data_IF_127715156180
#
_entry.id   IF_127715156180
#
_cell.length_a   1.000
_cell.length_b   1.000
_cell.length_c   1.000
_cell.angle_alpha   90.00
_cell.angle_beta   90.00
_cell.angle_gamma   90.00
#
_symmetry.space_group_name_H-M   'P 1'
#
loop_
_entity.id
_entity.type
_entity.pdbx_description
1 polymer ?
#
# COMPACT_ATOMS: atom_id res chain seq x y z
N UNK A 1 15.39 5.03 25.78
CA UNK A 1 13.89 4.68 26.11
C UNK A 1 13.16 4.56 24.60
N UNK A 2 12.75 2.63 24.05
CA UNK A 2 12.29 2.74 22.74
C UNK A 2 11.14 3.43 23.41
N UNK A 3 10.11 3.86 22.30
CA UNK A 3 8.80 4.02 22.20
C UNK A 3 8.06 3.03 21.74
N UNK A 4 7.42 2.84 22.43
CA UNK A 4 6.30 0.76 22.02
C UNK A 4 5.94 1.37 20.56
N UNK A 5 6.41 0.83 19.80
CA UNK A 5 6.31 0.71 18.22
C UNK A 5 4.41 0.25 18.07
N UNK A 6 3.85 0.97 17.30
CA UNK A 6 2.74 0.46 17.77
C UNK A 6 1.94 -0.89 17.26
N UNK A 7 1.91 -1.97 17.69
CA UNK A 7 1.95 -3.26 17.55
C UNK A 7 0.69 -3.27 16.18
N UNK A 8 -0.16 -2.58 15.90
CA UNK A 8 -1.10 -2.36 14.44
C UNK A 8 -0.04 -1.48 13.27
N UNK A 9 0.23 -0.91 13.29
CA UNK A 9 1.42 -0.44 11.72
C UNK A 9 2.19 -1.82 11.99
N UNK A 10 2.95 -2.46 12.81
CA UNK A 10 3.73 -3.53 12.68
C UNK A 10 2.68 -4.80 12.22
N UNK A 11 1.53 -4.59 12.12
CA UNK A 11 0.86 -5.81 11.55
C UNK A 11 0.54 -5.54 10.27
N UNK A 12 -0.15 -4.27 9.80
CA UNK A 12 -0.04 -4.03 8.39
C UNK A 12 1.34 -3.99 7.59
N UNK A 13 2.18 -3.15 8.29
CA UNK A 13 3.77 -3.48 7.40
C UNK A 13 3.94 -4.90 7.14
N UNK A 14 3.66 -5.84 8.19
CA UNK A 14 4.37 -7.42 7.89
C UNK A 14 3.29 -8.32 6.60
N UNK A 15 1.78 -8.14 7.20
CA UNK A 15 0.50 -8.36 6.13
C UNK A 15 1.57 -7.97 5.11
N UNK A 16 1.40 -6.63 4.94
CA UNK A 16 1.72 -5.83 3.56
C UNK A 16 2.93 -6.58 2.70
N UNK A 17 4.47 -7.22 3.52
CA UNK A 17 5.22 -7.96 2.92
C UNK A 17 4.97 -9.30 2.74
N UNK A 18 4.20 -9.95 3.72
CA UNK A 18 3.84 -11.42 2.83
C UNK A 18 2.76 -11.22 1.69
N UNK A 19 2.04 -10.10 1.73
CA UNK A 19 1.07 -10.29 0.57
C UNK A 19 1.88 -10.02 -0.76
N UNK A 20 2.55 -8.68 -0.74
CA UNK A 20 3.59 -8.11 -2.04
C UNK A 20 4.87 -9.22 -2.15
N UNK A 21 5.51 -9.97 -1.24
CA UNK A 21 6.60 -10.89 -1.10
C UNK A 21 6.20 -11.76 -2.22
N UNK A 22 4.54 -12.55 -1.37
CA UNK A 22 3.88 -13.64 -1.67
C UNK A 22 3.47 -14.05 -3.19
N UNK A 23 3.10 -12.20 -3.27
CA UNK A 23 2.76 -12.22 -5.23
C UNK A 23 3.78 -12.09 -5.99
N UNK A 24 4.94 -11.92 -5.31
CA UNK A 24 6.38 -12.04 -6.16
C UNK A 24 6.84 -12.88 -6.60
N UNK A 25 6.71 -13.79 -5.62
CA UNK A 25 7.28 -14.88 -6.61
C UNK A 25 6.27 -15.70 -6.87
N UNK A 26 5.40 -15.91 -6.67
CA UNK A 26 3.60 -16.29 -7.35
C UNK A 26 3.65 -15.62 -8.66
N UNK A 27 4.14 -14.63 -9.24
CA UNK A 27 4.24 -14.02 -10.54
C UNK A 27 5.86 -14.47 -11.48
N UNK A 28 6.54 -14.33 -10.44
CA UNK A 28 7.65 -15.11 -10.74
C UNK A 28 7.98 -16.25 -11.79
N UNK A 29 7.69 -17.25 -10.48
CA UNK A 29 7.34 -18.56 -10.99
C UNK A 29 6.36 -18.97 -12.19
N UNK A 30 4.99 -18.26 -11.93
CA UNK A 30 4.19 -18.21 -13.26
C UNK A 30 4.85 -17.93 -14.52
N UNK A 31 5.56 -16.43 -14.86
CA UNK A 31 6.22 -16.67 -15.74
C UNK A 31 7.56 -17.80 -16.46
N UNK A 32 8.12 -17.95 -15.18
CA UNK A 32 9.26 -18.94 -15.62
C UNK A 32 8.67 -20.05 -15.79
N UNK A 33 7.52 -20.52 -15.60
CA UNK A 33 6.62 -21.65 -16.32
C UNK A 33 5.94 -21.40 -17.64
N UNK A 34 5.64 -20.43 -18.15
CA UNK A 34 5.22 -20.01 -19.66
C UNK A 34 6.33 -19.61 -20.13
N UNK A 35 7.36 -19.22 -19.85
CA UNK A 35 8.94 -19.02 -20.85
C UNK A 35 9.48 -20.33 -21.24
N UNK A 36 9.19 -21.15 -20.22
CA UNK A 36 10.18 -22.51 -20.43
C UNK A 36 9.08 -23.95 -21.13
N UNK A 37 7.56 -23.45 -21.78
CA UNK A 37 7.08 -24.02 -22.54
C UNK A 37 7.71 -24.01 -24.12
N UNK A 38 7.90 -25.69 -24.38
CA UNK A 38 9.00 -25.56 -25.65
C UNK A 38 8.27 -25.89 -27.02
N UNK A 39 6.69 -25.30 -27.00
CA UNK A 39 6.18 -25.04 -28.02
C UNK A 39 5.00 -24.24 -28.32
N UNK A 40 5.36 -22.90 -27.92
CA UNK A 40 5.20 -21.64 -27.90
C UNK A 40 5.29 -21.06 -29.90
N UNK A 41 4.29 -21.14 -30.14
CA UNK A 41 4.51 -20.14 -31.56
C UNK A 41 4.83 -18.59 -31.09
N UNK A 42 6.00 -17.86 -31.50
CA UNK A 42 6.19 -16.70 -31.12
C UNK A 42 5.94 -16.26 -30.51
N UNK A 43 5.82 -16.39 -29.31
CA UNK A 43 5.32 -15.31 -27.63
C UNK A 43 5.53 -13.77 -28.56
N UNK A 44 4.18 -13.17 -28.53
CA UNK A 44 4.66 -11.38 -28.76
C UNK A 44 5.31 -11.12 -27.44
N UNK A 45 6.95 -10.79 -27.33
CA UNK A 45 8.24 -11.17 -26.57
C UNK A 45 7.79 -9.46 -25.93
N UNK A 46 7.18 -8.85 -26.59
CA UNK A 46 7.18 -7.78 -26.21
C UNK A 46 5.78 -6.98 -25.60
N UNK A 47 4.60 -7.82 -25.75
CA UNK A 47 3.12 -7.94 -24.87
C UNK A 47 3.42 -8.40 -23.76
N UNK A 48 4.24 -9.78 -23.75
CA UNK A 48 4.84 -10.50 -22.12
C UNK A 48 5.84 -9.46 -21.16
N UNK A 49 6.59 -8.78 -22.38
CA UNK A 49 7.39 -8.15 -21.32
C UNK A 49 6.41 -6.47 -20.79
N UNK A 50 5.50 -6.10 -21.59
CA UNK A 50 5.05 -5.34 -21.05
C UNK A 50 3.89 -5.28 -19.64
N UNK A 51 2.85 -6.71 -19.60
CA UNK A 51 2.40 -7.32 -18.72
C UNK A 51 3.22 -7.52 -17.32
N UNK A 52 4.79 -8.05 -17.84
CA UNK A 52 5.43 -8.03 -16.37
C UNK A 52 6.05 -6.71 -15.98
N UNK A 53 6.35 -6.08 -16.80
CA UNK A 53 6.48 -4.39 -16.38
C UNK A 53 5.45 -3.71 -16.13
N UNK A 54 4.44 -3.77 -16.02
CA UNK A 54 3.13 -3.27 -15.49
C UNK A 54 2.87 -3.73 -14.11
N UNK A 55 3.35 -5.23 -13.70
CA UNK A 55 3.47 -5.51 -12.83
C UNK A 55 4.14 -5.21 -11.76
N UNK A 56 5.48 -5.15 -12.33
CA UNK A 56 6.64 -4.65 -11.42
C UNK A 56 6.47 -3.60 -10.66
N UNK A 57 6.28 -2.45 -11.62
CA UNK A 57 5.87 -1.04 -11.98
C UNK A 57 4.79 -0.70 -10.36
N UNK A 58 3.45 -1.35 -11.09
CA UNK A 58 2.26 -1.12 -9.67
C UNK A 58 2.39 -2.20 -8.32
N UNK A 59 3.27 -3.13 -8.25
CA UNK A 59 3.74 -3.75 -6.81
C UNK A 59 4.75 -2.19 -6.62
N UNK A 60 6.04 -1.83 -7.20
CA UNK A 60 6.50 -1.33 -6.73
C UNK A 60 6.16 0.48 -6.41
N UNK A 61 5.23 0.54 -6.72
CA UNK A 61 4.25 1.81 -5.91
C UNK A 61 3.09 1.15 -5.59
N UNK A 62 2.62 0.09 -5.29
CA UNK A 62 1.55 0.16 -4.33
C UNK A 62 2.10 -0.31 -3.18
N UNK A 63 3.13 -0.57 -2.95
CA UNK A 63 3.83 -0.78 -1.30
C UNK A 63 3.97 0.52 -0.82
N UNK A 64 4.73 1.49 -1.45
CA UNK A 64 5.00 2.62 -0.57
C UNK A 64 3.69 3.10 -0.11
N UNK A 65 2.40 3.69 -0.97
CA UNK A 65 1.07 4.02 -1.63
C UNK A 65 0.89 3.26 0.02
N UNK A 66 0.84 1.90 0.37
CA UNK A 66 0.38 1.22 1.40
C UNK A 66 0.92 2.01 2.85
N UNK A 67 2.02 1.72 3.07
CA UNK A 67 2.74 2.41 3.90
C UNK A 67 2.50 3.91 4.04
N UNK A 68 2.49 4.72 3.70
CA UNK A 68 2.16 5.69 3.07
C UNK A 68 0.37 5.85 4.00
N UNK A 69 -0.49 5.00 3.26
CA UNK A 69 -1.74 5.07 3.61
C UNK A 69 -1.36 4.45 4.96
N UNK A 70 -0.84 3.51 5.70
CA UNK A 70 -0.77 3.43 7.05
C UNK A 70 -0.38 4.33 8.41
N UNK A 71 0.61 5.17 7.48
CA UNK A 71 1.19 6.18 8.23
C UNK A 71 -0.02 7.38 8.54
N UNK A 72 -0.14 7.19 7.36
CA UNK A 72 -2.06 8.18 8.04
C UNK A 72 -2.67 7.87 8.98
N UNK A 73 -2.84 6.57 8.75
CA UNK A 73 -4.52 6.14 9.84
C UNK A 73 -3.47 6.59 11.28
N UNK A 74 -1.98 6.13 11.25
CA UNK A 74 -1.47 6.09 12.44
C UNK A 74 -1.82 7.58 13.51
N UNK A 75 -1.50 8.61 12.26
CA UNK A 75 -1.68 10.10 12.81
C UNK A 75 -3.52 9.98 13.00
N UNK A 76 -4.16 9.73 12.35
CA UNK A 76 -5.32 9.76 12.51
C UNK A 76 -6.19 9.34 13.80
N UNK A 77 -4.88 8.00 14.18
CA UNK A 77 -5.88 7.31 15.36
C UNK A 77 -4.59 8.42 16.77
N UNK A 78 -3.59 8.86 16.35
CA UNK A 78 -3.30 9.61 17.34
C UNK A 78 -3.90 10.54 17.41
N UNK A 79 -4.55 11.55 16.69
CA UNK A 79 -5.69 12.49 17.10
C UNK A 79 -6.86 12.05 17.29
N UNK A 80 -7.26 10.98 16.93
CA UNK A 80 -8.85 10.23 17.80
C UNK A 80 -8.53 10.53 19.19
N UNK A 81 -7.54 9.53 19.29
CA UNK A 81 -6.86 9.09 21.03
C UNK A 81 -6.93 10.34 21.76
N UNK A 82 -5.92 11.54 20.90
CA UNK A 82 -5.63 12.85 21.80
C UNK A 82 -6.30 13.61 22.05
N UNK A 83 -7.58 13.68 21.12
CA UNK A 83 -8.99 14.51 20.77
C UNK A 83 -7.92 16.03 20.49
N UNK A 84 -6.64 16.42 19.96
CA UNK A 84 -6.19 16.85 19.99
C UNK A 84 -5.61 17.31 18.39
N UNK A 85 -5.60 18.05 17.57
CA UNK A 85 -5.21 18.47 16.34
C UNK A 85 -3.76 20.01 16.50
N UNK A 86 -2.93 20.16 15.95
CA UNK A 86 -2.25 18.76 15.84
C UNK A 86 -1.73 17.97 16.75
N UNK A 87 -1.45 16.62 16.77
CA UNK A 87 -1.14 15.43 17.78
C UNK A 87 -0.49 15.90 18.78
N UNK A 88 -0.14 15.85 19.88
CA UNK A 88 0.99 15.88 21.21
C UNK A 88 2.24 15.26 20.70
N UNK A 89 3.27 15.98 20.79
CA UNK A 89 4.33 15.64 20.38
C UNK A 89 4.99 15.28 19.26
N UNK A 90 3.97 16.05 17.97
CA UNK A 90 4.65 15.84 16.62
C UNK A 90 4.96 17.42 16.31
N UNK A 91 6.42 17.70 15.56
CA UNK A 91 6.93 18.67 15.11
C UNK A 91 6.21 19.55 14.42
N UNK A 92 4.75 19.56 13.96
CA UNK A 92 4.22 20.11 13.38
C UNK A 92 3.91 21.67 13.96
N UNK A 93 4.90 22.58 13.35
CA UNK A 93 4.75 23.66 13.62
C UNK A 93 4.16 24.28 12.24
N UNK A 94 2.47 24.30 12.74
CA UNK A 94 1.46 24.45 11.51
C UNK A 94 1.06 26.05 12.41
N UNK A 95 1.25 27.36 11.97
CA UNK A 95 0.44 28.49 12.50
C UNK A 95 -1.03 27.97 12.90
N UNK A 96 -2.07 27.02 12.67
CA UNK A 96 -3.12 26.66 12.92
C UNK A 96 -3.41 26.40 13.93
N UNK A 97 -4.54 26.95 14.86
CA UNK A 97 -4.91 26.62 15.95
C UNK A 97 -5.23 25.57 16.47
N UNK A 98 -4.64 25.21 17.85
CA UNK A 98 -5.13 24.10 18.12
C UNK A 98 -6.79 23.71 18.65
N UNK A 99 -7.18 22.53 17.27
CA UNK A 99 -8.34 21.73 18.06
C UNK A 99 -8.30 21.00 19.03
N UNK A 100 -9.57 21.32 19.53
CA UNK A 100 -9.62 20.15 20.93
C UNK A 100 -10.91 19.48 21.29
N UNK A 101 -11.26 18.34 21.35
CA UNK A 101 -12.53 18.11 21.93
C UNK A 101 -12.89 16.98 20.70
N UNK A 102 -14.75 16.93 20.26
CA UNK A 102 -15.05 16.32 19.28
C UNK A 102 -14.65 17.02 17.76
N UNK A 103 -14.49 17.95 17.48
CA UNK A 103 -13.66 18.47 16.20
C UNK A 103 -12.62 17.97 16.07
N UNK A 104 -11.69 17.72 17.00
CA UNK A 104 -10.48 16.75 16.97
C UNK A 104 -10.66 15.46 16.30
N UNK A 105 -11.49 15.03 16.87
CA UNK A 105 -12.17 13.34 17.03
C UNK A 105 -12.59 13.66 15.29
N UNK A 106 -13.22 14.20 14.67
CA UNK A 106 -14.26 14.25 13.74
C UNK A 106 -13.05 13.78 13.00
N UNK A 107 -12.01 14.86 12.72
CA UNK A 107 -10.99 14.87 12.27
C UNK A 107 -9.85 13.91 12.04
N UNK A 108 -9.31 13.10 13.05
CA UNK A 108 -8.97 12.23 13.31
C UNK A 108 -9.85 11.15 12.62
N UNK A 109 -10.65 10.35 12.79
CA UNK A 109 -11.68 9.82 11.74
C UNK A 109 -11.62 9.78 10.46
N UNK A 110 -11.68 11.20 10.06
CA UNK A 110 -11.12 11.61 8.56
C UNK A 110 -10.24 11.21 8.00
N UNK A 111 -9.25 11.31 8.63
CA UNK A 111 -7.53 10.78 8.44
C UNK A 111 -7.04 9.59 8.00
N UNK A 112 -7.74 8.76 9.39
CA UNK A 112 -7.94 7.37 9.22
C UNK A 112 -8.25 6.74 8.17
N UNK A 113 -9.96 7.44 8.01
CA UNK A 113 -10.78 6.67 6.53
C UNK A 113 -9.75 7.10 5.33
N UNK A 114 -9.09 8.06 5.08
CA UNK A 114 -7.93 8.73 3.91
C UNK A 114 -6.97 7.63 4.08
N UNK A 115 -6.40 7.54 5.54
CA UNK A 115 -5.63 6.27 5.48
C UNK A 115 -5.90 4.89 5.21
N UNK A 116 -7.44 4.62 5.02
CA UNK A 116 -7.79 3.16 4.55
C UNK A 116 -7.64 3.50 3.21
N UNK A 117 -8.20 4.36 2.72
CA UNK A 117 -8.40 4.46 1.17
C UNK A 117 -7.43 4.07 0.37
N UNK A 118 -6.05 5.20 1.00
CA UNK A 118 -4.62 4.54 0.31
C UNK A 118 -4.41 2.81 0.37
N UNK A 119 -4.14 2.79 1.74
CA UNK A 119 -4.26 1.52 1.85
C UNK A 119 -5.00 0.44 1.08
N UNK A 120 -6.22 0.67 0.27
CA UNK A 120 -7.17 -0.07 -0.58
C UNK A 120 -6.34 -0.07 -1.76
N UNK A 121 -6.23 1.40 -2.68
CA UNK A 121 -5.63 1.52 -3.47
C UNK A 121 -4.45 1.14 -3.97
N UNK A 122 -3.82 1.10 -2.60
CA UNK A 122 -2.37 0.65 -3.02
C UNK A 122 -2.22 -0.82 -3.16
N UNK A 123 -3.41 -1.89 -2.66
CA UNK A 123 -3.27 -3.23 -2.90
C UNK A 123 -3.90 -3.36 -3.85
N UNK A 124 -5.21 -2.79 -4.16
CA UNK A 124 -5.92 -3.15 -5.25
C UNK A 124 -4.99 -3.07 -6.51
N UNK A 125 -4.09 -1.68 -6.66
CA UNK A 125 -2.51 -1.72 -8.28
C UNK A 125 -2.96 -2.64 -8.21
N UNK A 126 -2.13 -3.89 -7.86
CA UNK A 126 -1.16 -5.15 -8.32
C UNK A 126 -2.19 -6.10 -8.77
N UNK A 127 -3.76 -5.92 -8.32
CA UNK A 127 -4.50 -6.63 -8.68
C UNK A 127 -5.24 -6.22 -10.08
N UNK A 128 -5.58 -5.20 -10.08
CA UNK A 128 -5.90 -4.90 -11.60
C UNK A 128 -4.64 -5.06 -12.11
N UNK A 129 -3.66 -4.55 -12.45
CA UNK A 129 -2.69 -5.11 -13.02
C UNK A 129 -2.14 -6.47 -13.55
N UNK A 130 -2.43 -7.17 -12.46
CA UNK A 130 -2.71 -8.60 -13.05
C UNK A 130 -3.73 -9.35 -13.88
N UNK A 131 -4.90 -8.51 -13.42
CA UNK A 131 -6.10 -8.87 -14.87
C UNK A 131 -5.26 -7.87 -16.13
N UNK A 132 -5.38 -6.96 -16.25
CA UNK A 132 -4.85 -6.43 -17.31
C UNK A 132 -3.34 -7.11 -17.65
N UNK A 133 -2.21 -7.56 -17.52
CA UNK A 133 -1.44 -8.14 -18.10
C UNK A 133 -1.57 -9.26 -18.56
N UNK A 134 -2.99 -10.37 -17.41
CA UNK A 134 -3.31 -11.31 -18.65
C UNK A 134 -4.16 -10.79 -19.90
N UNK A 135 -4.36 -9.93 -20.47
CA UNK A 135 -4.50 -9.65 -21.65
C UNK A 135 -3.87 -9.46 -22.85
N UNK A 136 -2.49 -9.14 -22.11
CA UNK A 136 -1.33 -9.18 -23.25
C UNK A 136 -0.02 -10.48 -22.89
N UNK A 137 -0.71 -11.42 -21.94
CA UNK A 137 0.08 -13.11 -21.50
C UNK A 137 -0.98 -13.89 -22.54
N UNK A 138 -2.38 -13.55 -22.60
CA UNK A 138 -2.55 -15.17 -23.02
C UNK A 138 -2.63 -14.77 -25.10
#
# INVERSE_FOLDING_TARGET
>A
MMKPFKSPVLLVMLVTLIIFGGALVYFTIEYLSQVTKPDLPSIDVMGHQIGMWLLIVTMLAGMPVVGMGAYVMYIGSRIHVTQQWPPAGMGFRVETPIMLGDRARLVGLGVMGLGLVLVVFGLILPVVAWKVSRAFIA
#
